data_IF_546414042864
#
_entry.id   IF_546414042864
#
_cell.length_a   1.000
_cell.length_b   1.000
_cell.length_c   1.000
_cell.angle_alpha   90.00
_cell.angle_beta   90.00
_cell.angle_gamma   90.00
#
_symmetry.space_group_name_H-M   'P 1'
#
loop_
_entity.id
_entity.type
_entity.pdbx_description
1 polymer ?
#
# COMPACT_ATOMS: atom_id res chain seq x y z
N UNK A 1 -2.32 -13.54 -23.12
CA UNK A 1 -2.48 -13.80 -22.12
C UNK A 1 -4.04 -13.62 -21.55
N UNK A 2 -4.42 -14.02 -20.44
CA UNK A 2 -5.64 -13.78 -19.47
C UNK A 2 -5.27 -12.63 -18.88
N UNK A 3 -6.16 -11.69 -18.65
CA UNK A 3 -6.02 -10.48 -17.86
C UNK A 3 -7.86 -10.25 -17.05
N UNK A 4 -7.37 -9.59 -15.62
CA UNK A 4 -8.77 -9.54 -14.55
C UNK A 4 -8.65 -8.09 -15.21
N UNK A 5 -10.31 -7.47 -15.45
CA UNK A 5 -10.33 -6.24 -15.74
C UNK A 5 -11.70 -6.14 -14.70
N UNK A 6 -12.04 -4.70 -14.38
CA UNK A 6 -12.83 -4.22 -13.54
C UNK A 6 -14.18 -3.12 -14.80
N UNK A 7 -15.23 -3.97 -14.99
CA UNK A 7 -16.28 -3.02 -15.81
C UNK A 7 -16.84 -2.14 -14.62
N UNK A 8 -16.45 -2.54 -13.13
CA UNK A 8 -17.52 -1.10 -12.51
C UNK A 8 -18.52 -2.28 -11.80
N UNK A 9 -19.31 -1.76 -11.01
CA UNK A 9 -20.69 -2.21 -10.49
C UNK A 9 -20.73 -3.62 -9.68
N UNK A 10 -19.36 -4.14 -9.16
CA UNK A 10 -18.87 -4.97 -8.38
C UNK A 10 -18.73 -6.34 -9.35
N UNK A 11 -18.62 -6.05 -11.36
CA UNK A 11 -18.25 -7.19 -11.63
C UNK A 11 -16.90 -6.97 -11.92
N UNK A 12 -16.61 -8.15 -12.37
CA UNK A 12 -14.69 -8.61 -12.87
C UNK A 12 -15.35 -9.54 -13.79
N UNK A 13 -14.22 -9.49 -15.30
CA UNK A 13 -14.30 -9.98 -16.07
C UNK A 13 -13.24 -10.18 -16.87
N UNK A 14 -12.90 -11.99 -16.77
CA UNK A 14 -11.27 -12.05 -17.39
C UNK A 14 -11.29 -12.19 -19.12
N UNK A 15 -10.58 -11.15 -19.42
CA UNK A 15 -10.82 -10.84 -20.94
C UNK A 15 -9.00 -11.34 -21.42
N UNK A 16 -8.88 -11.97 -22.82
CA UNK A 16 -7.72 -12.23 -23.46
C UNK A 16 -7.26 -10.99 -23.88
N UNK A 17 -6.23 -10.69 -23.67
CA UNK A 17 -5.10 -10.01 -24.43
C UNK A 17 -3.46 -10.60 -25.12
N UNK A 18 -3.33 -9.36 -26.30
CA UNK A 18 -1.99 -10.39 -27.00
C UNK A 18 -0.95 -10.09 -25.44
N UNK A 19 -0.07 -10.84 -26.14
CA UNK A 19 1.30 -10.98 -24.82
C UNK A 19 1.69 -10.10 -25.28
N UNK A 20 2.83 -9.01 -24.33
CA UNK A 20 3.37 -7.94 -24.38
C UNK A 20 4.92 -7.93 -25.06
N UNK A 21 4.76 -7.00 -25.70
CA UNK A 21 6.57 -7.10 -26.05
C UNK A 21 7.13 -6.06 -25.63
N UNK A 22 8.38 -5.76 -25.05
CA UNK A 22 9.08 -4.34 -24.30
C UNK A 22 9.50 -3.84 -25.73
N UNK A 23 8.94 -2.29 -25.76
CA UNK A 23 9.54 -1.01 -26.52
C UNK A 23 10.70 -0.71 -25.82
N UNK A 24 11.23 0.36 -26.42
CA UNK A 24 12.42 1.11 -26.26
C UNK A 24 12.42 1.19 -24.79
N UNK A 25 13.87 1.08 -24.10
CA UNK A 25 13.26 1.63 -22.48
C UNK A 25 12.31 0.74 -21.51
N UNK A 26 11.32 -0.36 -22.43
CA UNK A 26 10.72 -0.80 -21.32
C UNK A 26 11.71 -2.37 -21.08
N UNK A 27 10.60 -3.27 -20.39
CA UNK A 27 10.69 -4.60 -20.24
C UNK A 27 8.96 -5.36 -19.62
N UNK A 28 9.36 -6.61 -20.16
CA UNK A 28 8.04 -7.33 -19.67
C UNK A 28 8.61 -8.40 -18.74
N UNK A 29 7.83 -8.41 -17.63
CA UNK A 29 7.63 -9.39 -16.41
C UNK A 29 6.74 -10.31 -16.66
N UNK A 30 7.01 -11.68 -16.20
CA UNK A 30 6.34 -13.04 -15.76
C UNK A 30 5.60 -12.14 -14.07
N UNK A 31 4.32 -12.21 -14.19
CA UNK A 31 4.40 -11.92 -12.97
C UNK A 31 4.17 -13.19 -11.96
N UNK A 32 4.67 -12.99 -10.68
CA UNK A 32 4.51 -14.20 -9.67
C UNK A 32 3.86 -14.17 -8.94
N UNK A 33 3.51 -12.52 -8.14
CA UNK A 33 2.26 -12.44 -7.26
C UNK A 33 2.03 -11.02 -7.53
N UNK A 34 0.58 -10.99 -7.40
CA UNK A 34 0.10 -9.51 -7.41
C UNK A 34 -0.76 -9.56 -6.55
N UNK A 35 -0.80 -8.56 -5.59
CA UNK A 35 -1.21 -8.55 -4.19
C UNK A 35 -2.76 -7.46 -4.27
N UNK A 36 -3.83 -7.63 -4.03
CA UNK A 36 -5.10 -7.65 -3.98
C UNK A 36 -5.24 -6.09 -2.53
N UNK A 37 -5.80 -5.12 -3.12
CA UNK A 37 -5.82 -3.38 -2.58
C UNK A 37 -6.90 -2.82 -2.25
N UNK A 38 -7.38 -2.41 -1.26
CA UNK A 38 -8.50 -1.76 -0.99
C UNK A 38 -8.96 -1.11 -2.32
N UNK A 39 -7.74 0.03 -2.78
CA UNK A 39 -8.11 1.06 -4.20
C UNK A 39 -8.27 -0.05 -5.41
N UNK A 40 -8.20 -0.65 -5.10
CA UNK A 40 -9.04 -2.05 -6.34
C UNK A 40 -10.73 -1.73 -6.32
N UNK A 41 -10.80 -2.15 -5.10
CA UNK A 41 -12.35 -1.76 -4.64
C UNK A 41 -13.29 -0.64 -5.20
N UNK A 42 -12.42 0.41 -5.23
CA UNK A 42 -13.02 2.02 -5.86
C UNK A 42 -13.18 1.57 -7.24
N UNK A 43 -12.62 0.95 -8.19
CA UNK A 43 -12.62 0.64 -9.67
C UNK A 43 -13.91 -0.42 -9.80
N UNK A 44 -13.68 -1.53 -8.32
CA UNK A 44 -14.82 -2.52 -9.29
C UNK A 44 -16.13 -2.44 -8.45
N UNK A 45 -15.86 -1.06 -7.68
CA UNK A 45 -17.20 -0.77 -7.05
C UNK A 45 -18.12 0.32 -7.86
N UNK A 46 -17.19 0.82 -8.33
CA UNK A 46 -17.50 2.30 -9.27
C UNK A 46 -18.50 1.97 -10.50
N UNK A 47 -19.43 2.81 -10.88
CA UNK A 47 -20.65 2.58 -11.93
C UNK A 47 -19.56 2.98 -12.98
N UNK A 48 -19.46 2.19 -13.68
CA UNK A 48 -18.11 2.28 -15.04
C UNK A 48 -16.77 2.00 -14.84
N UNK A 49 -16.74 1.53 -13.78
CA UNK A 49 -14.86 1.08 -13.47
C UNK A 49 -14.16 2.14 -13.04
N UNK A 50 -13.09 2.31 -13.30
CA UNK A 50 -12.00 3.43 -13.71
C UNK A 50 -12.31 4.36 -14.59
N UNK A 51 -12.80 4.35 -15.32
CA UNK A 51 -12.99 5.23 -16.44
C UNK A 51 -14.27 6.76 -15.92
N UNK A 52 -15.29 6.07 -15.68
CA UNK A 52 -16.48 7.01 -14.68
C UNK A 52 -15.52 7.72 -13.55
N UNK A 53 -14.45 7.50 -13.03
CA UNK A 53 -13.75 8.51 -12.19
C UNK A 53 -12.86 9.33 -12.34
N UNK A 54 -13.20 9.97 -13.77
CA UNK A 54 -12.13 11.04 -14.92
C UNK A 54 -10.99 11.14 -15.30
N UNK A 55 -10.48 9.54 -14.95
CA UNK A 55 -9.36 9.28 -15.34
C UNK A 55 -8.82 9.68 -16.59
N UNK A 56 -9.58 10.27 -17.72
CA UNK A 56 -9.36 10.21 -18.85
C UNK A 56 -9.85 9.35 -20.01
N UNK A 57 -9.99 9.25 -21.10
CA UNK A 57 -10.09 8.54 -22.23
C UNK A 57 -9.17 6.80 -22.23
N UNK A 58 -9.31 6.40 -21.54
CA UNK A 58 -8.63 4.93 -21.72
C UNK A 58 -8.78 4.45 -23.02
N UNK A 59 -7.84 3.81 -23.62
CA UNK A 59 -7.66 3.25 -25.29
C UNK A 59 -8.45 2.06 -24.36
N UNK A 60 -9.34 1.08 -23.82
CA UNK A 60 -9.85 -0.02 -24.09
C UNK A 60 -10.23 -0.47 -22.54
N UNK A 61 -10.11 -1.56 -22.62
CA UNK A 61 -10.26 -2.58 -20.96
C UNK A 61 -9.04 -2.35 -19.95
N UNK A 62 -8.80 -1.88 -18.91
CA UNK A 62 -7.42 -2.03 -18.55
C UNK A 62 -7.24 -3.30 -17.80
N UNK A 63 -6.17 -4.42 -17.55
CA UNK A 63 -5.96 -5.13 -16.70
C UNK A 63 -5.81 -4.36 -15.47
N UNK A 64 -6.23 -4.96 -14.03
CA UNK A 64 -6.22 -4.81 -13.13
C UNK A 64 -5.06 -5.16 -11.84
N UNK A 65 -4.74 -4.40 -10.57
CA UNK A 65 -3.60 -4.88 -10.14
C UNK A 65 -2.71 -3.59 -9.83
N UNK A 66 -2.48 -3.53 -8.62
CA UNK A 66 -0.91 -2.33 -8.64
C UNK A 66 0.16 -2.93 -7.66
N UNK A 67 -0.11 -3.95 -7.32
CA UNK A 67 0.93 -4.69 -6.03
C UNK A 67 1.75 -5.62 -6.60
N UNK A 68 2.56 -5.43 -8.17
CA UNK A 68 3.10 -6.37 -8.76
C UNK A 68 4.41 -6.75 -8.20
N UNK A 69 4.57 -8.12 -8.17
CA UNK A 69 5.87 -8.30 -8.23
C UNK A 69 6.36 -10.01 -9.01
N UNK A 70 7.52 -9.94 -9.92
CA UNK A 70 7.97 -11.16 -10.83
C UNK A 70 9.37 -10.96 -10.98
N UNK A 71 9.42 -11.77 -12.24
CA UNK A 71 10.76 -12.21 -12.98
C UNK A 71 10.62 -11.22 -14.41
N UNK A 72 11.45 -10.35 -14.72
CA UNK A 72 12.20 -9.80 -16.13
C UNK A 72 12.24 -11.25 -16.79
N UNK A 73 11.77 -11.37 -17.82
CA UNK A 73 11.63 -12.16 -18.54
C UNK A 73 11.57 -11.43 -20.65
N UNK A 74 11.89 -10.17 -20.55
CA UNK A 74 12.20 -9.75 -22.00
C UNK A 74 12.45 -8.39 -21.65
N UNK A 75 13.64 -8.04 -22.32
CA UNK A 75 14.08 -6.35 -22.03
C UNK A 75 14.28 -6.28 -23.36
N UNK A 76 13.60 -4.69 -23.67
CA UNK A 76 13.81 -3.88 -24.98
C UNK A 76 15.21 -3.23 -25.31
N UNK A 77 14.85 -2.16 -25.69
CA UNK A 77 16.46 -2.01 -26.54
C UNK A 77 16.05 -0.60 -25.52
N UNK A 78 18.03 -0.21 -25.83
CA UNK A 78 18.43 0.96 -24.84
C UNK A 78 18.19 0.88 -23.36
N UNK A 79 17.49 0.06 -23.35
CA UNK A 79 17.87 -0.54 -21.32
C UNK A 79 19.17 -1.01 -20.98
N UNK A 80 19.61 -0.46 -20.09
CA UNK A 80 21.14 -1.10 -19.77
C UNK A 80 20.99 -2.39 -18.82
N UNK A 81 22.20 -2.94 -18.84
CA UNK A 81 22.02 -4.26 -18.08
C UNK A 81 22.11 -3.94 -16.70
N UNK A 82 22.56 -3.31 -15.93
CA UNK A 82 22.66 -2.62 -14.45
C UNK A 82 21.71 -1.85 -14.24
N UNK A 83 20.19 -1.99 -15.28
CA UNK A 83 18.92 -1.61 -15.10
C UNK A 83 17.58 -2.55 -14.85
N UNK A 84 18.19 -3.62 -15.65
CA UNK A 84 17.19 -4.90 -16.25
C UNK A 84 18.24 -5.43 -17.21
N UNK A 85 17.84 -6.84 -16.48
CA UNK A 85 18.42 -8.10 -17.37
C UNK A 85 17.33 -8.96 -17.26
N UNK A 86 17.55 -10.29 -17.93
CA UNK A 86 16.35 -11.45 -17.66
C UNK A 86 16.85 -12.17 -17.06
N UNK A 87 16.02 -12.65 -15.95
CA UNK A 87 16.17 -13.71 -14.65
C UNK A 87 16.01 -12.55 -13.53
N UNK A 88 16.73 -10.97 -13.70
CA UNK A 88 16.11 -10.32 -12.37
C UNK A 88 14.95 -10.24 -11.81
N UNK A 89 14.99 -10.78 -10.47
CA UNK A 89 13.73 -10.91 -9.27
C UNK A 89 12.97 -9.13 -8.98
N UNK A 90 12.70 -8.60 -9.17
CA UNK A 90 11.66 -7.50 -9.57
C UNK A 90 10.41 -7.13 -8.41
N UNK A 91 10.61 -5.78 -7.91
CA UNK A 91 9.22 -5.41 -7.73
C UNK A 91 8.61 -4.16 -8.75
N UNK A 92 7.78 -4.02 -9.11
CA UNK A 92 7.69 -2.92 -9.83
C UNK A 92 6.47 -1.67 -9.05
N UNK A 93 7.66 0.12 -8.96
CA UNK A 93 6.73 0.68 -8.73
C UNK A 93 5.57 1.62 -9.37
N UNK A 94 4.48 1.02 -8.63
CA UNK A 94 3.02 0.92 -9.76
C UNK A 94 2.71 2.91 -10.59
N UNK A 95 3.92 3.51 -10.73
CA UNK A 95 3.50 4.98 -10.80
C UNK A 95 4.39 4.78 -12.34
N UNK A 96 4.31 5.25 -13.26
CA UNK A 96 4.91 5.72 -14.44
C UNK A 96 4.62 7.81 -14.49
N UNK A 97 5.76 8.56 -14.17
CA UNK A 97 5.88 9.97 -14.01
C UNK A 97 6.97 9.95 -15.24
N UNK A 98 7.38 11.63 -15.65
CA UNK A 98 8.04 11.84 -16.85
C UNK A 98 9.46 11.23 -17.15
N UNK A 99 9.98 10.84 -15.53
CA UNK A 99 11.55 10.40 -15.05
C UNK A 99 12.53 11.32 -14.97
N UNK A 100 11.78 12.88 -15.56
CA UNK A 100 13.19 13.81 -15.46
C UNK A 100 12.70 15.18 -14.80
N UNK A 101 11.35 14.73 -14.11
CA UNK A 101 11.19 15.96 -13.25
C UNK A 101 11.89 16.08 -11.95
N UNK A 102 11.88 17.27 -10.93
CA UNK A 102 12.43 17.03 -9.30
C UNK A 102 11.49 16.15 -8.75
N UNK A 103 10.26 15.39 -8.97
CA UNK A 103 9.78 14.70 -8.13
C UNK A 103 10.25 13.11 -8.77
N UNK A 104 10.21 12.93 -9.92
CA UNK A 104 10.48 11.33 -10.57
C UNK A 104 12.11 11.37 -10.38
N UNK A 105 12.84 12.47 -10.27
CA UNK A 105 14.25 12.34 -10.32
C UNK A 105 14.59 11.98 -8.90
N UNK A 106 13.74 11.66 -7.94
CA UNK A 106 13.91 11.45 -6.48
C UNK A 106 12.80 9.98 -6.36
N UNK A 107 12.21 9.68 -7.35
CA UNK A 107 11.66 8.36 -7.42
C UNK A 107 9.99 8.44 -6.67
N UNK A 108 9.69 10.10 -6.74
CA UNK A 108 8.13 9.75 -6.37
C UNK A 108 7.12 10.44 -7.76
N UNK A 109 7.75 9.34 -8.64
CA UNK A 109 6.85 9.28 -9.99
C UNK A 109 5.44 9.64 -9.54
N UNK A 110 4.22 9.37 -8.81
CA UNK A 110 2.94 9.76 -7.87
C UNK A 110 2.99 11.10 -8.42
N UNK A 111 3.96 12.13 -8.03
CA UNK A 111 3.64 13.67 -7.95
C UNK A 111 4.70 14.23 -9.08
N UNK A 112 4.40 13.37 -10.30
CA UNK A 112 4.93 13.76 -11.61
C UNK A 112 4.51 15.32 -11.84
N UNK A 113 4.87 16.22 -11.99
CA UNK A 113 4.33 17.88 -12.71
C UNK A 113 4.21 17.91 -13.77
N UNK A 114 4.60 16.82 -15.03
CA UNK A 114 4.49 16.79 -15.94
C UNK A 114 3.24 15.87 -16.38
N UNK A 115 2.35 15.12 -15.52
CA UNK A 115 1.09 14.26 -14.78
C UNK A 115 1.87 12.59 -14.36
N UNK A 116 1.21 12.13 -14.08
CA UNK A 116 1.61 10.93 -13.99
C UNK A 116 0.62 9.46 -15.29
N UNK A 117 1.71 9.53 -15.89
CA UNK A 117 1.44 9.07 -17.63
C UNK A 117 0.69 7.23 -17.29
N UNK A 118 0.84 6.90 -16.34
CA UNK A 118 0.27 4.95 -15.91
C UNK A 118 0.08 5.21 -14.38
N UNK A 119 -0.78 5.06 -13.76
CA UNK A 119 -1.26 4.08 -12.70
C UNK A 119 -1.32 2.61 -12.96
N UNK A 120 -0.41 1.72 -13.07
CA UNK A 120 -0.61 0.75 -13.19
C UNK A 120 -1.66 0.10 -12.98
N UNK A 121 -2.61 -0.60 -13.25
CA UNK A 121 -3.94 -1.17 -12.86
C UNK A 121 -5.17 -0.98 -12.89
N UNK A 122 -4.71 0.48 -13.64
CA UNK A 122 -5.87 1.54 -13.43
C UNK A 122 -6.27 2.38 -14.61
N UNK A 123 -5.15 3.23 -15.52
CA UNK A 123 -4.73 3.71 -16.43
C UNK A 123 -3.93 3.24 -17.38
N UNK A 124 -2.78 2.50 -16.61
CA UNK A 124 -2.18 1.23 -17.71
C UNK A 124 -1.90 -0.35 -16.78
N UNK A 125 -2.10 -1.35 -17.95
CA UNK A 125 -2.15 -2.32 -17.49
C UNK A 125 -1.24 -3.02 -16.60
N UNK A 126 -2.11 -3.28 -15.25
CA UNK A 126 -1.37 -4.32 -14.25
C UNK A 126 -0.99 -5.45 -14.27
N UNK A 127 -0.91 -6.07 -12.79
CA UNK A 127 -0.17 -7.65 -12.88
C UNK A 127 -1.44 -8.41 -12.30
N UNK A 128 -2.63 -7.84 -12.80
CA UNK A 128 -3.98 -9.54 -12.57
C UNK A 128 -3.63 -9.85 -13.85
N UNK A 129 -2.92 -10.22 -14.61
CA UNK A 129 -2.29 -10.63 -15.68
C UNK A 129 -0.71 -12.04 -15.33
N UNK A 130 -0.69 -12.54 -16.54
CA UNK A 130 0.79 -13.57 -16.45
C UNK A 130 1.80 -12.61 -16.66
N UNK A 131 1.66 -11.63 -17.76
CA UNK A 131 2.72 -10.77 -18.07
C UNK A 131 2.27 -8.89 -17.92
N UNK A 132 3.51 -8.35 -17.86
CA UNK A 132 3.44 -6.74 -17.19
C UNK A 132 3.99 -6.01 -18.32
N UNK A 133 3.68 -5.18 -18.77
CA UNK A 133 4.72 -4.30 -19.35
C UNK A 133 5.01 -3.09 -18.49
N UNK A 134 6.11 -2.88 -18.74
CA UNK A 134 6.43 -1.40 -17.79
C UNK A 134 7.96 -0.64 -18.16
N UNK A 135 8.37 0.36 -17.81
CA UNK A 135 9.68 1.43 -18.23
C UNK A 135 10.67 0.57 -17.23
N UNK A 136 12.09 0.14 -18.25
CA UNK A 136 12.48 -0.80 -16.68
C UNK A 136 13.26 0.57 -15.54
N UNK A 137 12.89 1.72 -15.92
CA UNK A 137 13.35 2.71 -14.73
C UNK A 137 12.18 2.68 -13.60
N UNK A 138 11.41 1.61 -13.61
CA UNK A 138 9.85 2.15 -12.85
C UNK A 138 10.68 0.49 -11.72
N UNK A 139 11.45 0.11 -12.43
CA UNK A 139 11.55 -1.46 -11.26
C UNK A 139 12.31 -1.25 -10.10
N UNK A 140 12.31 -1.80 -9.29
CA UNK A 140 13.05 -2.17 -7.92
C UNK A 140 13.01 -3.24 -7.13
N UNK A 141 14.77 -3.77 -7.22
CA UNK A 141 14.89 -5.35 -7.20
C UNK A 141 14.52 -5.82 -6.16
N UNK A 142 13.82 -6.81 -5.71
CA UNK A 142 13.99 -7.83 -4.92
C UNK A 142 14.99 -8.71 -4.49
N UNK A 143 15.29 -8.44 -2.87
CA UNK A 143 16.26 -9.16 -2.48
C UNK A 143 15.79 -10.82 -2.71
N UNK A 144 17.06 -11.14 -3.11
CA UNK A 144 16.85 -13.11 -3.00
C UNK A 144 16.43 -13.98 -2.00
N UNK A 145 16.19 -13.52 -0.30
CA UNK A 145 15.62 -13.97 0.51
C UNK A 145 13.96 -13.57 0.38
N UNK A 146 13.52 -12.38 -0.08
CA UNK A 146 12.60 -12.31 -0.55
C UNK A 146 11.31 -13.04 -1.21
N UNK A 147 10.22 -13.48 -0.86
CA UNK A 147 9.35 -14.16 -1.31
C UNK A 147 8.75 -13.06 -2.38
N UNK A 148 7.71 -13.66 -3.52
CA UNK A 148 7.09 -12.38 -4.90
C UNK A 148 6.04 -11.96 -3.79
N UNK A 149 5.58 -12.81 -2.52
CA UNK A 149 4.25 -12.50 -2.06
C UNK A 149 4.72 -11.22 -1.24
N UNK A 150 6.00 -10.87 -0.62
CA UNK A 150 6.58 -10.44 0.26
C UNK A 150 6.65 -9.28 -0.52
N UNK A 151 7.52 -9.19 -1.57
CA UNK A 151 7.59 -8.25 -2.54
C UNK A 151 6.38 -7.41 -2.78
N UNK A 152 5.22 -8.07 -3.60
CA UNK A 152 3.94 -7.29 -4.04
C UNK A 152 3.40 -6.83 -2.26
N UNK A 153 3.32 -7.20 -1.65
CA UNK A 153 3.33 -6.35 -0.14
C UNK A 153 4.34 -4.83 -0.13
N UNK A 154 5.39 -5.44 -0.46
CA UNK A 154 5.89 -3.93 -0.48
C UNK A 154 5.45 -2.81 -1.45
N UNK A 155 4.92 -3.73 -2.83
CA UNK A 155 4.83 -3.01 -3.91
C UNK A 155 4.01 -2.00 -3.61
N UNK A 156 2.78 -2.10 -2.88
CA UNK A 156 2.08 -1.00 -2.10
C UNK A 156 1.72 -1.27 -0.36
N UNK A 157 1.18 -2.20 -0.23
CA UNK A 157 0.57 -1.59 1.56
C UNK A 157 1.32 -1.83 2.31
N UNK A 158 2.47 -3.04 1.96
CA UNK A 158 3.77 -2.40 3.70
C UNK A 158 5.09 -1.28 3.01
N UNK A 159 4.86 -0.94 1.66
CA UNK A 159 6.01 0.19 1.41
C UNK A 159 5.05 1.59 1.60
N UNK A 160 3.74 2.16 1.17
CA UNK A 160 2.85 2.77 1.85
C UNK A 160 2.78 3.05 3.40
N UNK A 161 2.93 1.93 4.19
CA UNK A 161 3.42 2.09 5.58
C UNK A 161 4.91 2.28 5.99
N UNK A 162 5.48 1.84 5.30
CA UNK A 162 6.81 2.36 5.58
C UNK A 162 7.13 3.92 5.15
N UNK A 163 6.78 4.26 4.11
CA UNK A 163 6.19 6.01 3.49
C UNK A 163 6.06 6.12 5.01
N UNK A 164 4.98 6.51 5.48
CA UNK A 164 4.26 6.98 6.45
C UNK A 164 5.02 6.60 7.71
N UNK A 165 5.68 5.94 7.93
CA UNK A 165 6.51 5.95 8.97
C UNK A 165 8.07 6.69 9.09
N UNK A 166 8.22 6.53 7.68
CA UNK A 166 9.58 7.47 7.82
C UNK A 166 9.12 8.73 7.70
N UNK A 167 7.92 9.14 7.59
CA UNK A 167 7.67 10.53 7.50
C UNK A 167 7.27 11.22 8.78
N UNK A 168 6.72 10.50 9.91
CA UNK A 168 6.25 10.49 10.86
C UNK A 168 8.07 10.45 11.96
N UNK A 169 9.03 10.24 11.25
CA UNK A 169 10.09 10.10 11.91
C UNK A 169 10.20 9.01 13.10
N UNK A 170 9.64 7.95 13.29
CA UNK A 170 9.39 7.00 14.57
C UNK A 170 11.11 6.62 14.72
N UNK A 171 10.41 6.37 16.35
CA UNK A 171 11.91 5.91 16.98
C UNK A 171 11.31 4.71 17.47
N UNK A 172 12.44 4.10 17.76
CA UNK A 172 12.35 2.68 18.68
C UNK A 172 11.62 2.84 20.05
N UNK A 173 12.38 3.66 20.50
CA UNK A 173 11.75 4.29 22.09
C UNK A 173 10.31 4.77 22.29
N UNK A 174 10.37 5.17 21.12
CA UNK A 174 8.37 5.63 21.23
C UNK A 174 7.43 4.77 21.21
N UNK A 175 6.20 5.48 21.08
CA UNK A 175 4.78 4.93 21.51
C UNK A 175 4.23 5.19 20.33
N UNK A 176 3.38 4.25 19.34
CA UNK A 176 2.75 4.77 17.92
C UNK A 176 1.03 4.36 18.06
N UNK A 177 -0.07 5.07 17.76
CA UNK A 177 -1.50 4.39 17.65
C UNK A 177 -1.44 4.36 16.26
N UNK A 178 -2.09 3.63 15.75
CA UNK A 178 -2.17 3.22 14.28
C UNK A 178 -3.40 2.89 14.80
N UNK A 179 -4.82 3.91 13.65
CA UNK A 179 -5.99 3.44 13.22
C UNK A 179 -6.48 2.83 12.16
N UNK A 180 -6.92 1.69 12.31
CA UNK A 180 -6.99 0.48 11.37
C UNK A 180 -6.27 -0.19 11.36
N UNK A 181 -6.40 -1.65 10.98
CA UNK A 181 -5.42 -3.10 10.83
C UNK A 181 -5.86 -3.50 10.00
N UNK A 182 -6.35 -2.98 8.29
CA UNK A 182 -6.35 -3.24 7.23
C UNK A 182 -5.25 -3.98 6.79
N UNK A 183 -4.59 -4.12 5.45
CA UNK A 183 -3.29 -4.62 5.27
C UNK A 183 -2.30 -3.42 5.20
N UNK A 184 -2.48 -1.95 5.26
CA UNK A 184 -1.39 -0.90 5.21
C UNK A 184 -1.41 -0.88 6.98
N UNK A 185 -2.18 -1.36 7.16
CA UNK A 185 -1.90 -0.60 9.14
C UNK A 185 -1.62 -2.04 9.96
N UNK A 186 -1.78 -3.34 9.79
CA UNK A 186 -0.69 -4.52 9.62
C UNK A 186 0.25 -4.14 9.32
N UNK A 187 1.06 -3.71 8.35
CA UNK A 187 2.09 -3.66 8.19
C UNK A 187 2.35 -2.63 8.61
N UNK A 188 2.50 -1.16 9.26
CA UNK A 188 2.72 -0.63 10.09
C UNK A 188 2.97 -0.81 11.30
N UNK A 189 1.58 -2.03 11.86
CA UNK A 189 2.11 -2.27 13.38
C UNK A 189 3.29 -3.34 13.04
N UNK A 190 3.46 -4.32 11.84
CA UNK A 190 4.55 -4.99 12.04
C UNK A 190 5.69 -4.26 12.09
N UNK A 191 6.18 -3.52 10.90
CA UNK A 191 7.17 -2.36 10.85
C UNK A 191 7.44 -1.82 11.98
N UNK A 192 6.50 -1.12 12.89
CA UNK A 192 7.28 0.03 13.92
C UNK A 192 7.48 -0.67 14.88
N UNK A 193 7.03 -1.76 15.10
CA UNK A 193 7.15 -3.03 16.41
C UNK A 193 8.65 -3.90 16.09
N UNK A 194 9.17 -4.05 14.92
CA UNK A 194 10.05 -4.36 14.50
C UNK A 194 11.22 -3.10 14.43
N UNK A 195 10.61 -1.72 14.61
CA UNK A 195 11.51 -0.68 14.63
C UNK A 195 11.99 -0.48 16.14
N UNK A 196 11.12 -1.25 17.05
CA UNK A 196 10.95 -1.26 18.27
C UNK A 196 10.37 -0.40 19.09
N UNK A 197 9.48 0.32 18.22
CA UNK A 197 8.39 0.98 18.88
C UNK A 197 7.07 0.26 19.88
N UNK A 198 6.78 0.87 20.70
CA UNK A 198 5.23 0.09 21.29
C UNK A 198 4.16 0.55 20.55
N UNK A 199 3.31 -0.50 19.91
CA UNK A 199 2.86 -0.28 18.76
C UNK A 199 0.79 -0.28 19.83
N UNK A 200 0.38 0.75 19.80
CA UNK A 200 -1.65 0.10 20.22
C UNK A 200 -1.92 0.49 18.81
N UNK A 201 -3.15 -0.55 18.62
CA UNK A 201 -3.57 -1.06 17.50
C UNK A 201 -4.97 -1.10 17.84
N UNK A 202 -5.62 0.01 17.09
CA UNK A 202 -7.01 -0.23 17.02
C UNK A 202 -7.36 -0.48 15.71
N UNK A 203 -8.91 -1.03 15.76
CA UNK A 203 -9.61 -1.74 14.68
C UNK A 203 -10.91 -2.14 15.15
N UNK A 204 -12.28 -1.71 14.36
CA UNK A 204 -13.43 -2.69 14.93
C UNK A 204 -13.59 -4.16 14.64
N UNK A 205 -12.64 -4.88 14.15
CA UNK A 205 -12.60 -6.43 13.84
C UNK A 205 -11.64 -6.94 14.69
N UNK A 206 -12.40 -7.48 15.62
CA UNK A 206 -11.32 -8.63 16.48
C UNK A 206 -10.62 -9.56 15.84
N UNK A 207 -10.89 -10.18 14.88
CA UNK A 207 -9.64 -10.73 13.62
C UNK A 207 -8.64 -9.90 13.67
N UNK A 208 -8.84 -8.94 13.16
CA UNK A 208 -7.38 -8.06 12.83
C UNK A 208 -6.84 -7.04 13.91
N UNK A 209 -7.54 -7.27 15.18
CA UNK A 209 -7.02 -6.69 16.38
C UNK A 209 -5.80 -7.86 16.41
N UNK A 210 -6.36 -9.37 16.57
CA UNK A 210 -5.88 -10.46 16.93
C UNK A 210 -4.10 -10.53 15.94
N UNK A 211 -4.78 -10.02 14.52
CA UNK A 211 -2.86 -10.32 13.72
C UNK A 211 -2.20 -9.04 14.34
N UNK A 212 -2.76 -8.08 14.75
CA UNK A 212 -2.05 -6.86 14.87
C UNK A 212 -1.07 -7.37 16.06
N UNK A 213 -1.60 -8.25 16.85
CA UNK A 213 -1.32 -8.76 18.19
C UNK A 213 0.12 -9.51 18.07
N UNK A 214 -0.23 -10.45 16.87
CA UNK A 214 0.75 -11.38 16.05
C UNK A 214 2.02 -10.82 15.73
N UNK A 215 2.00 -9.43 15.23
CA UNK A 215 2.49 -8.56 14.45
C UNK A 215 2.89 -8.00 15.39
N UNK A 216 2.84 -7.69 16.34
CA UNK A 216 3.84 -7.16 17.76
C UNK A 216 2.80 -5.79 18.25
N UNK A 217 1.63 -5.95 17.73
CA UNK A 217 1.08 -5.03 18.74
C UNK A 217 1.10 -5.15 20.25
N UNK A 218 1.58 -4.01 21.26
CA UNK A 218 1.78 -4.11 22.63
C UNK A 218 0.16 -4.21 22.90
N UNK A 219 -1.23 -2.86 22.74
CA UNK A 219 -2.07 -2.82 22.90
C UNK A 219 -2.98 -2.80 21.88
N UNK A 220 -4.14 -3.21 22.40
CA UNK A 220 -5.04 -3.42 21.34
C UNK A 220 -6.15 -2.84 22.10
N UNK A 221 -7.42 -1.87 21.13
CA UNK A 221 -8.48 -1.09 21.47
C UNK A 221 -9.49 -1.31 20.48
N UNK A 222 -10.47 -2.04 20.55
CA UNK A 222 -11.84 -2.05 20.03
C UNK A 222 -12.53 -0.65 20.37
N UNK A 223 -12.75 0.52 18.80
CA UNK A 223 -13.19 1.69 19.28
C UNK A 223 -15.10 1.89 19.58
N UNK A 224 -15.46 0.09 18.88
CA UNK A 224 -16.73 0.17 19.28
C UNK A 224 -17.25 -0.40 20.76
N UNK A 225 -16.41 -0.43 21.51
CA UNK A 225 -16.10 -1.57 22.70
C UNK A 225 -15.35 -0.68 23.73
N UNK A 226 -14.71 0.98 23.04
CA UNK A 226 -14.10 1.81 24.00
C UNK A 226 -15.27 2.94 23.88
N UNK A 227 -15.93 3.49 25.15
CA UNK A 227 -16.49 4.61 25.28
C UNK A 227 -15.41 6.25 24.97
N UNK A 228 -14.14 6.19 25.26
CA UNK A 228 -13.35 7.05 24.90
C UNK A 228 -12.18 6.03 24.27
N UNK A 229 -11.68 6.23 23.10
CA UNK A 229 -10.89 6.27 22.48
C UNK A 229 -9.44 7.09 22.62
N UNK A 230 -9.71 8.07 22.87
CA UNK A 230 -8.44 9.10 23.46
C UNK A 230 -7.73 9.15 24.53
N UNK A 231 -9.09 8.79 25.37
CA UNK A 231 -9.11 8.87 27.13
C UNK A 231 -8.20 7.35 27.07
N UNK A 232 -8.32 6.23 26.49
CA UNK A 232 -7.87 4.48 26.43
C UNK A 232 -6.41 4.83 26.56
N UNK A 233 -5.82 5.46 25.04
CA UNK A 233 -4.50 6.15 24.45
C UNK A 233 -4.06 6.64 25.41
N UNK A 234 -4.35 7.71 26.19
CA UNK A 234 -3.80 7.91 27.18
C UNK A 234 -3.60 7.34 28.93
N UNK A 235 -4.80 6.34 28.77
CA UNK A 235 -4.26 6.04 29.86
C UNK A 235 -3.21 5.16 30.21
N UNK A 236 -2.82 4.18 28.98
CA UNK A 236 -2.24 3.45 28.40
C UNK A 236 -0.54 4.20 27.75
N UNK A 237 -0.47 5.29 28.29
CA UNK A 237 0.10 6.38 28.07
C UNK A 237 0.75 7.17 29.24
N UNK A 238 0.36 6.84 30.23
CA UNK A 238 0.70 7.60 31.47
C UNK A 238 -0.01 9.10 31.27
N UNK A 239 -1.02 9.36 30.28
CA UNK A 239 -1.51 10.75 30.16
C UNK A 239 -1.28 11.44 29.66
N UNK A 240 0.21 11.08 28.98
CA UNK A 240 0.99 11.91 28.42
C UNK A 240 -0.23 11.61 26.38
N UNK A 241 -0.24 10.88 25.75
CA UNK A 241 -0.62 10.29 24.11
C UNK A 241 0.46 9.79 23.46
N UNK A 242 0.10 9.26 22.32
CA UNK A 242 1.02 8.29 21.72
C UNK A 242 2.00 9.71 21.14
N UNK A 243 3.45 9.46 20.60
CA UNK A 243 4.35 10.14 20.18
C UNK A 243 4.38 10.47 18.56
N UNK A 244 3.78 9.26 18.24
CA UNK A 244 2.64 9.55 16.69
C UNK A 244 1.63 9.03 16.62
N UNK A 245 1.11 9.12 15.65
CA UNK A 245 -0.48 8.31 15.07
C UNK A 245 -0.76 7.88 13.87
N UNK A 246 -0.74 7.10 13.04
CA UNK A 246 -1.53 6.51 12.05
C UNK A 246 -2.87 6.40 11.89
N UNK A 247 -3.00 6.88 10.40
CA UNK A 247 -4.58 6.81 10.09
C UNK A 247 -4.37 5.75 8.99
N UNK A 248 -5.08 4.84 8.86
CA UNK A 248 -5.07 3.82 7.93
C UNK A 248 -6.73 3.47 7.87
N UNK A 249 -8.14 3.49 8.39
CA UNK A 249 -9.15 3.52 8.11
C UNK A 249 -9.83 4.23 7.09
N UNK A 250 -9.20 5.61 6.62
CA UNK A 250 -10.06 6.63 6.27
C UNK A 250 -11.59 7.38 7.32
N UNK A 251 -11.67 6.72 8.54
CA UNK A 251 -12.88 7.09 9.18
C UNK A 251 -12.91 8.61 9.31
N UNK A 252 -13.86 9.34 9.38
CA UNK A 252 -13.32 11.00 9.84
C UNK A 252 -13.56 10.85 11.62
N UNK A 253 -13.85 9.66 12.31
CA UNK A 253 -13.85 10.24 13.67
C UNK A 253 -12.43 9.45 14.33
N UNK A 254 -12.06 8.06 13.83
CA UNK A 254 -10.64 7.72 13.58
C UNK A 254 -9.45 9.12 13.34
N UNK A 255 -9.89 9.74 12.52
CA UNK A 255 -8.46 11.07 11.57
C UNK A 255 -8.71 12.30 12.85
N UNK A 256 -10.01 12.59 13.58
CA UNK A 256 -9.78 13.48 14.89
C UNK A 256 -9.27 12.54 16.31
N UNK A 257 -9.54 11.39 16.24
CA UNK A 257 -8.80 10.64 17.18
C UNK A 257 -7.66 10.47 17.25
N UNK A 258 -7.23 10.45 15.96
CA UNK A 258 -5.57 10.33 15.93
C UNK A 258 -5.16 11.75 16.14
N UNK A 259 -5.48 12.82 16.13
CA UNK A 259 -5.01 14.04 15.97
C UNK A 259 -4.96 14.44 17.39
N UNK A 260 -6.02 13.57 17.95
CA UNK A 260 -6.06 14.29 19.60
C UNK A 260 -5.95 13.40 20.37
N UNK A 261 -5.08 12.24 20.05
CA UNK A 261 -4.62 10.89 21.03
C UNK A 261 -3.07 11.25 21.13
N UNK A 262 -2.19 11.77 20.07
CA UNK A 262 -0.64 12.59 20.24
C UNK A 262 -0.82 13.70 21.50
N UNK A 263 0.59 12.91 22.13
CA UNK A 263 1.23 13.88 22.70
C UNK A 263 1.37 15.49 22.48
N UNK A 264 2.35 16.54 23.48
CA UNK A 264 1.87 17.71 22.96
C UNK A 264 3.90 17.58 22.26
N UNK A 265 3.64 18.02 20.73
CA UNK A 265 4.43 18.01 19.96
C UNK A 265 4.43 16.76 18.95
N UNK A 266 3.63 16.14 19.32
CA UNK A 266 3.09 14.67 18.65
C UNK A 266 3.18 14.98 17.29
N UNK A 267 2.90 14.10 16.60
CA UNK A 267 2.35 13.68 14.90
C UNK A 267 1.62 13.11 14.87
N UNK A 268 0.54 13.08 13.74
CA UNK A 268 -0.28 12.37 12.90
C UNK A 268 -0.29 12.26 11.78
N UNK A 269 0.07 11.09 11.69
CA UNK A 269 0.39 11.11 9.86
C UNK A 269 -1.35 10.12 9.05
N UNK A 270 -1.64 10.68 8.45
CA UNK A 270 -3.00 10.61 7.48
C UNK A 270 -2.09 9.85 6.59
N UNK A 271 -3.00 8.25 6.12
CA UNK A 271 -2.51 7.70 4.73
C UNK A 271 -3.82 6.82 4.06
N UNK A 272 -5.16 6.70 5.23
CA UNK A 272 -5.94 6.12 4.46
C UNK A 272 -6.55 7.60 3.64
N UNK A 273 -6.96 6.94 2.06
CA UNK A 273 -7.22 8.00 1.47
C UNK A 273 -9.24 8.16 1.00
N UNK A 274 -9.40 9.36 1.05
CA UNK A 274 -10.94 9.42 0.94
C UNK A 274 -10.89 10.48 1.95
N UNK A 275 -12.46 10.80 1.99
CA UNK A 275 -13.66 11.66 3.55
C UNK A 275 -12.84 12.94 3.69
N UNK A 276 -13.44 13.42 4.74
CA UNK A 276 -13.17 14.48 5.46
C UNK A 276 -12.63 14.21 7.05
N UNK A 277 -11.94 15.51 7.66
CA UNK A 277 -12.05 15.53 9.01
C UNK A 277 -12.29 17.09 9.75
N UNK A 278 -12.70 17.55 10.83
CA UNK A 278 -13.05 18.39 11.32
C UNK A 278 -12.26 18.35 12.25
N UNK A 279 -11.24 19.67 12.84
CA UNK A 279 -10.47 19.74 14.01
C UNK A 279 -10.71 21.11 14.65
N UNK A 280 -10.21 20.63 16.03
CA UNK A 280 -10.58 21.96 16.77
C UNK A 280 -9.06 22.11 16.67
N UNK A 281 -8.81 23.55 15.92
CA UNK A 281 -7.66 24.23 15.50
C UNK A 281 -6.19 24.60 16.69
N UNK A 282 -7.34 24.91 17.98
CA UNK A 282 -6.85 25.64 19.51
C UNK A 282 -6.58 24.47 20.31
N UNK A 283 -7.18 23.62 20.44
CA UNK A 283 -7.18 22.55 21.67
C UNK A 283 -6.32 21.31 20.82
N UNK A 284 -6.86 21.28 19.76
CA UNK A 284 -6.37 19.65 19.08
C UNK A 284 -4.77 19.78 18.40
N UNK A 285 -4.30 21.01 17.74
CA UNK A 285 -3.03 21.32 17.46
C UNK A 285 -2.51 22.32 18.31
N UNK A 286 -3.14 23.53 18.28
CA UNK A 286 -2.16 24.58 18.30
C UNK A 286 -1.70 25.01 20.30
N UNK A 287 -2.48 24.67 20.44
CA UNK A 287 -1.93 25.02 21.92
C UNK A 287 -1.23 23.27 22.80
N UNK A 288 -0.99 22.65 21.93
CA UNK A 288 -0.35 21.27 21.81
C UNK A 288 1.12 21.26 20.85
N UNK A 289 1.07 21.82 19.71
CA UNK A 289 2.00 21.96 18.86
C UNK A 289 2.46 20.67 18.57
N UNK A 290 0.95 20.76 18.02
CA UNK A 290 0.71 19.15 16.85
C UNK A 290 0.82 18.99 15.50
N UNK A 291 1.93 18.39 14.96
CA UNK A 291 1.80 18.61 13.32
C UNK A 291 0.93 17.24 12.71
N UNK A 292 0.57 17.39 11.80
CA UNK A 292 -0.42 17.07 11.00
C UNK A 292 0.19 16.65 9.63
N UNK A 293 0.40 15.59 9.13
CA UNK A 293 1.10 14.96 7.40
C UNK A 293 0.37 14.04 6.94
N UNK A 294 0.32 14.90 5.74
CA UNK A 294 -0.31 13.57 4.58
C UNK A 294 0.54 12.69 4.29
N UNK A 295 0.06 11.22 3.66
CA UNK A 295 2.00 10.64 2.93
C UNK A 295 0.55 9.40 1.84
N UNK A 296 1.40 9.86 1.18
CA UNK A 296 1.07 9.28 -0.29
C UNK A 296 1.27 8.08 -0.97
N UNK A 297 1.32 7.24 -0.25
CA UNK A 297 2.10 6.05 -0.61
C UNK A 297 3.64 6.40 -0.18
N UNK A 298 4.44 6.07 -1.37
CA UNK A 298 6.46 5.92 -1.12
C UNK A 298 6.96 6.21 -2.54
N UNK A 299 8.15 6.66 -2.74
CA UNK A 299 9.24 6.88 -3.56
C UNK A 299 9.57 5.21 -3.92
N UNK A 300 10.37 5.22 -5.25
CA UNK A 300 10.84 3.79 -6.06
C UNK A 300 12.38 3.88 -4.65
N UNK A 301 12.99 5.07 -4.50
CA UNK A 301 13.98 4.76 -3.17
C UNK A 301 13.87 4.32 -2.03
N UNK A 302 12.03 5.01 -1.47
CA UNK A 302 11.69 4.35 0.19
C UNK A 302 11.42 3.00 -0.47
N UNK A 303 10.76 2.42 -1.55
CA UNK A 303 10.17 0.95 -1.80
C UNK A 303 11.67 -0.05 -1.53
N UNK A 304 13.17 0.44 -2.62
CA UNK A 304 13.85 -0.29 -2.14
C UNK A 304 14.30 -0.50 -0.33
N UNK A 305 15.07 0.78 -0.01
CA UNK A 305 14.69 0.53 1.28
C UNK A 305 13.82 -0.18 2.39
N UNK A 306 12.83 0.20 1.96
CA UNK A 306 11.72 -0.99 3.12
C UNK A 306 12.25 -2.80 2.55
N UNK A 307 12.16 -2.58 1.17
CA UNK A 307 12.72 -4.21 1.03
C UNK A 307 13.91 -4.83 1.52
N UNK A 308 14.83 -3.61 1.55
CA UNK A 308 16.37 -4.18 2.26
C UNK A 308 16.15 -4.20 3.99
N UNK A 309 15.30 -3.60 4.67
CA UNK A 309 15.12 -3.36 5.75
C UNK A 309 14.08 -4.59 6.09
N UNK A 310 13.30 -4.75 5.41
CA UNK A 310 12.33 -6.29 5.50
C UNK A 310 13.15 -7.43 5.53
N UNK A 311 14.34 -7.38 4.43
CA UNK A 311 15.34 -8.62 4.19
C UNK A 311 16.25 -8.99 5.79
N UNK A 312 16.82 -7.98 5.88
CA UNK A 312 18.06 -7.34 6.94
C UNK A 312 17.50 -7.55 8.22
N UNK A 313 16.04 -7.62 8.35
CA UNK A 313 15.55 -8.14 9.56
C UNK A 313 14.53 -9.27 9.89
N UNK A 314 14.69 -9.82 8.47
CA UNK A 314 13.94 -11.43 8.44
C UNK A 314 12.89 -11.25 8.75
N UNK A 315 12.07 -10.41 8.38
CA UNK A 315 10.48 -9.70 8.36
C UNK A 315 9.72 -10.97 7.71
N UNK A 316 9.01 -11.77 8.00
CA UNK A 316 7.86 -12.69 7.63
C UNK A 316 7.22 -11.83 7.07
N UNK A 317 7.01 -11.23 5.64
CA UNK A 317 5.72 -10.14 5.29
C UNK A 317 4.70 -11.26 4.49
N UNK A 318 4.96 -12.64 4.11
CA UNK A 318 4.23 -13.65 3.93
C UNK A 318 2.59 -13.83 4.54
N UNK A 319 3.46 -13.70 5.88
CA UNK A 319 2.00 -13.75 6.88
C UNK A 319 1.03 -13.08 6.94
N UNK A 320 1.55 -11.52 6.08
CA UNK A 320 0.16 -10.44 5.76
C UNK A 320 -1.06 -11.14 5.24
N UNK A 321 -0.45 -11.95 4.14
CA UNK A 321 -1.63 -12.92 3.35
C UNK A 321 -1.90 -13.79 4.05
N UNK A 322 -3.56 -13.87 3.80
CA UNK A 322 -5.09 -14.76 4.82
C UNK A 322 -5.31 -15.48 3.33
N UNK A 323 -5.07 -15.35 2.14
CA UNK A 323 -5.76 -16.28 1.13
C UNK A 323 -4.73 -16.33 -0.34
N UNK A 324 -4.51 -16.67 -1.02
CA UNK A 324 -3.67 -16.84 -2.38
C UNK A 324 -4.89 -17.38 -3.21
N UNK A 325 -4.92 -17.03 -4.36
CA UNK A 325 -5.68 -17.62 -5.74
C UNK A 325 -5.70 -17.51 -6.78
N UNK A 326 -5.50 -18.15 -7.69
CA UNK A 326 -4.87 -18.62 -8.73
C UNK A 326 -5.86 -16.96 -10.04
N UNK A 327 -5.63 -16.97 -11.21
CA UNK A 327 -6.40 -15.79 -11.88
C UNK A 327 -7.57 -16.03 -12.16
N UNK A 328 -7.80 -17.67 -12.52
CA UNK A 328 -9.52 -18.01 -12.83
C UNK A 328 -10.62 -18.23 -11.76
N UNK A 329 -9.57 -17.93 -10.23
CA UNK A 329 -10.56 -17.85 -8.92
C UNK A 329 -10.93 -16.51 -9.07
N UNK A 330 -10.51 -15.12 -9.49
CA UNK A 330 -10.65 -13.75 -9.63
C UNK A 330 -11.90 -13.44 -8.85
N UNK A 331 -12.96 -14.11 -9.61
CA UNK A 331 -14.44 -13.71 -9.55
C UNK A 331 -14.58 -13.75 -7.71
N UNK A 332 -14.35 -15.35 -6.74
CA UNK A 332 -14.55 -15.47 -5.51
C UNK A 332 -13.50 -14.24 -5.16
N UNK A 333 -12.42 -14.60 -5.38
CA UNK A 333 -11.81 -13.77 -4.91
C UNK A 333 -11.79 -12.32 -4.29
N UNK A 334 -12.46 -11.78 -5.13
CA UNK A 334 -12.91 -9.87 -5.37
C UNK A 334 -14.33 -10.45 -4.74
N UNK A 335 -15.08 -10.93 -4.83
CA UNK A 335 -16.37 -11.12 -3.62
C UNK A 335 -16.22 -10.86 -2.36
N UNK A 336 -15.05 -12.04 -1.84
CA UNK A 336 -14.69 -12.21 -0.51
C UNK A 336 -14.09 -10.62 -0.11
N UNK A 337 -13.34 -10.20 -0.60
CA UNK A 337 -12.12 -9.01 -0.25
C UNK A 337 -13.67 -8.27 -0.54
N UNK A 338 -14.72 -7.94 -0.85
CA UNK A 338 -15.72 -6.62 -1.30
C UNK A 338 -16.05 -6.78 0.53
N UNK A 339 -16.03 -8.18 0.63
CA UNK A 339 -16.56 -7.95 2.87
C UNK A 339 -16.10 -6.81 3.23
N UNK A 340 -14.78 -6.66 3.11
CA UNK A 340 -13.60 -6.16 3.99
C UNK A 340 -13.42 -6.12 5.28
N UNK A 341 -13.98 -7.37 5.71
CA UNK A 341 -13.55 -7.96 6.80
C UNK A 341 -11.97 -9.06 7.25
N UNK A 342 -12.10 -9.83 5.81
CA UNK A 342 -10.31 -10.40 5.71
C UNK A 342 -9.83 -9.54 5.69
N UNK A 343 -8.55 -10.06 5.79
CA UNK A 343 -7.08 -9.88 5.32
C UNK A 343 -6.44 -9.24 4.14
N UNK A 344 -5.40 -9.39 3.78
CA UNK A 344 -4.78 -9.59 2.45
C UNK A 344 -4.70 -10.76 1.31
N UNK A 345 -5.25 -10.71 0.38
CA UNK A 345 -5.02 -11.20 -0.93
C UNK A 345 -3.89 -11.67 -1.57
N UNK A 346 -3.53 -12.02 -2.37
CA UNK A 346 -2.94 -12.41 -3.45
C UNK A 346 -2.82 -13.34 -4.82
N UNK A 347 -3.32 -12.40 -5.77
CA UNK A 347 -2.96 -13.52 -6.95
C UNK A 347 -1.97 -14.03 -7.74
N UNK A 348 -1.82 -14.84 -7.95
CA UNK A 348 -0.86 -16.25 -8.84
C UNK A 348 -1.03 -16.49 -10.41
N UNK A 349 -0.87 -14.94 -11.10
CA UNK A 349 -0.99 -15.09 -12.46
C UNK A 349 -0.63 -16.52 -13.39
N UNK A 350 0.38 -17.30 -13.12
CA UNK A 350 1.15 -18.10 -13.53
C UNK A 350 0.39 -19.15 -13.97
#
# INVERSE_FOLDING_TARGET
MKGIVFPGSKKLEILNFPDPTPGHGEVVLEIKASGMCGSDLKFYRAEGGASSLGLGDLDGPIIAGHEPCGIVVSVGEGVPENVAKEGMRVMQHHYRGCGSCEHCSTGWEQLCIEGVKDVFGVTGHGAHAKYMKCPARTLVSLPEELSFKAGAAISCGTGTAWGALQRLELKGDQTIAVFGQGPVGLSATLLASQMGARVIALDTGEERLQRAKEFGAAILINPTKTEDVVQAIRDVTHGHGAHGSLDCSSAPIARSQAVQCVRTWGKACFVGEGDIVTLNVSNDMLRRQVTIIGSWTFSKVGQAKCAEYVADKEISLDALFTHEWKLDQAQEAYELFDLQNTGKGVIDPS
#
